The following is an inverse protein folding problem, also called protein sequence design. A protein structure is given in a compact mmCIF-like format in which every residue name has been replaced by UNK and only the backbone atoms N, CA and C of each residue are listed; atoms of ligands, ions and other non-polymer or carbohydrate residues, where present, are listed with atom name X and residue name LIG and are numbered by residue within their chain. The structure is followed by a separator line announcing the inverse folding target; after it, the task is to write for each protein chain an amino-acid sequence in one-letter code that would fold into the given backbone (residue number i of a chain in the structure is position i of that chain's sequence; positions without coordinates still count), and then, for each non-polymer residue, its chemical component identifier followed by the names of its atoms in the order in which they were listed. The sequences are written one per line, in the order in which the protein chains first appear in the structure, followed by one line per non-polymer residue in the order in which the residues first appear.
data_IF_607553758164
#
_entry.id   IF_607553758164
#
_cell.length_a   1.000
_cell.length_b   1.000
_cell.length_c   1.000
_cell.angle_alpha   90.00
_cell.angle_beta   90.00
_cell.angle_gamma   90.00
#
_symmetry.space_group_name_H-M   'P 1'
#
loop_
_entity.id
_entity.type
_entity.pdbx_description
1 polymer ?
#
# COMPACT_ATOMS: atom_id res chain seq x y z
N UNK A 1 3.42 -7.27 -20.70
CA UNK A 1 2.95 -7.82 -19.09
C UNK A 1 3.73 -7.11 -17.67
N UNK A 2 5.04 -7.11 -17.86
CA UNK A 2 5.69 -6.35 -16.71
C UNK A 2 4.97 -5.17 -16.35
N UNK A 3 4.87 -4.13 -17.61
CA UNK A 3 4.48 -2.79 -17.11
C UNK A 3 3.37 -2.65 -16.23
N UNK A 4 2.37 -3.28 -16.76
CA UNK A 4 0.98 -3.26 -16.14
C UNK A 4 1.05 -3.68 -14.66
N UNK A 5 1.88 -4.53 -14.42
CA UNK A 5 1.90 -5.25 -13.03
C UNK A 5 2.68 -4.26 -12.48
N UNK A 6 3.84 -3.29 -13.16
CA UNK A 6 4.71 -2.73 -12.11
C UNK A 6 3.59 -1.25 -12.02
N UNK A 7 2.53 -1.05 -12.91
CA UNK A 7 1.97 0.08 -12.56
C UNK A 7 0.83 0.01 -11.65
N UNK A 8 0.09 -1.26 -11.28
CA UNK A 8 -0.94 -2.19 -10.51
C UNK A 8 -0.12 -2.51 -9.16
N UNK A 9 1.27 -2.33 -9.26
CA UNK A 9 1.93 -2.60 -7.50
C UNK A 9 2.65 -1.17 -7.27
N UNK A 10 2.86 -0.08 -7.85
CA UNK A 10 3.26 1.12 -7.38
C UNK A 10 1.63 2.22 -6.84
N UNK A 11 0.52 1.89 -7.94
CA UNK A 11 -0.42 2.76 -7.40
C UNK A 11 -0.73 1.82 -6.07
N UNK A 12 -0.76 0.53 -5.54
CA UNK A 12 -1.48 -0.24 -4.52
C UNK A 12 0.01 0.53 -2.98
N UNK A 13 1.24 0.57 -3.57
CA UNK A 13 2.06 0.91 -2.93
C UNK A 13 1.91 2.64 -2.31
N UNK A 14 0.97 3.56 -3.31
CA UNK A 14 0.50 4.48 -3.39
C UNK A 14 -0.78 4.56 -2.14
N UNK A 15 -1.22 4.12 -2.49
CA UNK A 15 -2.60 3.65 -2.08
C UNK A 15 -2.83 3.59 -0.31
N UNK A 16 -1.53 2.08 -0.38
CA UNK A 16 -1.40 1.68 1.06
C UNK A 16 -1.04 2.63 2.01
N UNK A 17 0.16 3.40 1.03
CA UNK A 17 0.52 4.71 2.06
C UNK A 17 -0.47 5.94 2.50
N UNK A 18 -1.35 6.07 1.32
CA UNK A 18 -2.34 7.23 1.64
C UNK A 18 -3.25 6.49 2.96
N UNK A 19 -3.47 5.11 2.88
CA UNK A 19 -4.51 4.44 3.54
C UNK A 19 -3.95 4.32 5.19
N UNK A 20 -2.89 3.86 5.21
CA UNK A 20 -2.63 3.40 6.73
C UNK A 20 -0.88 3.49 6.73
N UNK A 21 -0.72 4.71 6.14
CA UNK A 21 1.02 5.54 6.42
C UNK A 21 0.92 6.05 7.62
N UNK A 22 2.57 6.05 8.20
CA UNK A 22 2.69 6.76 8.91
C UNK A 22 1.69 8.06 9.58
N UNK A 23 1.63 8.97 8.25
CA UNK A 23 0.84 10.13 8.24
C UNK A 23 -0.37 10.17 7.72
N UNK A 24 -1.47 9.18 8.15
CA UNK A 24 -2.58 8.76 7.63
C UNK A 24 -3.05 9.39 8.83
N UNK A 25 -4.38 9.66 8.95
CA UNK A 25 -5.40 10.14 9.60
C UNK A 25 -5.84 8.74 10.36
N UNK A 26 -6.16 7.56 9.84
CA UNK A 26 -6.54 6.77 10.57
C UNK A 26 -5.37 5.95 11.20
N UNK A 27 -4.09 5.85 10.69
CA UNK A 27 -3.41 5.47 11.83
C UNK A 27 -2.76 5.96 12.97
N UNK A 28 -2.65 7.35 12.90
CA UNK A 28 -2.83 8.00 14.02
C UNK A 28 -3.67 7.88 14.93
N UNK A 29 -4.89 7.82 14.77
CA UNK A 29 -6.22 7.41 15.24
C UNK A 29 -5.84 6.04 15.79
N UNK A 30 -5.52 4.91 15.29
CA UNK A 30 -5.33 3.88 15.78
C UNK A 30 -4.17 3.91 16.75
N UNK A 31 -2.86 4.38 16.56
CA UNK A 31 -1.89 4.06 17.19
C UNK A 31 -2.29 5.21 18.65
N UNK A 32 -3.14 5.71 18.65
CA UNK A 32 -2.85 7.15 19.97
C UNK A 32 -4.16 6.38 20.83
N UNK A 33 -5.22 5.62 20.40
CA UNK A 33 -6.17 5.00 21.05
C UNK A 33 -5.38 3.67 21.27
N UNK A 34 -3.95 3.21 21.45
CA UNK A 34 -3.65 2.11 21.87
C UNK A 34 -3.72 0.43 21.19
N UNK A 35 -4.63 0.99 19.82
CA UNK A 35 -5.49 -0.29 19.25
C UNK A 35 -4.18 -0.99 17.99
N UNK A 36 -2.86 -0.30 18.14
CA UNK A 36 -1.53 -0.78 17.08
C UNK A 36 -0.72 -0.40 17.66
N UNK A 37 0.35 -1.13 17.42
CA UNK A 37 1.99 -0.44 17.75
C UNK A 37 2.62 0.20 16.42
N UNK A 38 3.96 0.59 16.91
CA UNK A 38 4.52 0.63 15.24
C UNK A 38 5.05 -0.42 14.24
N UNK A 39 4.61 -1.72 14.79
CA UNK A 39 4.66 -2.67 13.97
C UNK A 39 3.73 -2.63 12.90
N UNK A 40 2.73 -1.88 13.01
CA UNK A 40 1.72 -2.12 12.06
C UNK A 40 2.15 -1.57 10.85
N UNK A 41 1.46 -2.15 10.02
CA UNK A 41 1.88 -1.90 8.15
C UNK A 41 0.86 -2.52 7.01
N UNK A 42 1.28 -1.99 6.56
CA UNK A 42 0.48 -2.73 4.68
C UNK A 42 1.54 -3.10 3.81
N UNK A 43 1.14 -4.33 3.27
CA UNK A 43 1.90 -4.76 2.08
C UNK A 43 0.95 -4.80 1.05
N UNK A 44 1.25 -4.81 -0.36
CA UNK A 44 0.88 -4.94 -1.39
C UNK A 44 1.34 -5.98 -2.50
N UNK A 45 0.80 -7.46 -2.52
CA UNK A 45 1.57 -8.62 -3.19
C UNK A 45 0.83 -8.20 -4.53
N UNK A 46 1.36 -8.51 -5.73
CA UNK A 46 1.20 -8.76 -7.55
C UNK A 46 1.58 -9.67 -7.68
N UNK A 47 0.90 -10.13 -8.31
CA UNK A 47 1.54 -11.68 -9.75
C UNK A 47 0.61 -11.42 -11.14
N UNK A 48 0.73 -12.05 -11.49
CA UNK A 48 0.73 -12.23 -13.30
C UNK A 48 -1.40 -12.15 -12.87
N UNK A 49 -1.61 -12.91 -12.28
CA UNK A 49 -3.06 -13.51 -12.47
C UNK A 49 -3.77 -12.94 -10.97
N UNK A 50 -2.85 -12.21 -10.00
CA UNK A 50 -3.61 -12.46 -8.58
C UNK A 50 -3.11 -10.84 -8.34
N UNK A 51 -3.53 -10.56 -7.03
CA UNK A 51 -2.66 -10.10 -6.64
C UNK A 51 -3.24 -9.48 -5.31
N UNK A 52 -3.27 -8.92 -3.98
CA UNK A 52 -3.56 -8.73 -2.32
C UNK A 52 -3.00 -7.62 -1.78
N UNK A 53 -3.43 -7.53 -0.66
CA UNK A 53 -3.42 -5.68 0.36
C UNK A 53 -3.15 -7.14 1.56
N UNK A 54 -2.75 -6.86 2.62
CA UNK A 54 -2.52 -7.40 3.56
C UNK A 54 -2.02 -6.15 4.39
N UNK A 55 -2.46 -5.89 5.73
CA UNK A 55 -3.03 -4.99 6.51
C UNK A 55 -2.39 -5.94 7.65
N UNK A 56 -1.47 -5.79 8.58
CA UNK A 56 -1.05 -6.86 9.78
C UNK A 56 0.18 -5.78 10.93
N UNK A 57 -0.15 -6.38 12.24
CA UNK A 57 0.16 -6.15 13.17
C UNK A 57 -0.54 -6.72 14.45
N UNK A 58 0.31 -6.15 15.84
CA UNK A 58 -0.92 -6.65 16.84
C UNK A 58 -1.93 -6.26 17.48
N UNK A 59 -2.80 -6.28 18.14
CA UNK A 59 -3.42 -5.52 18.12
C UNK A 59 -4.53 -6.04 19.51
N UNK A 60 -5.08 -5.76 20.34
CA UNK A 60 -5.57 -6.01 21.68
C UNK A 60 -7.27 -5.94 21.38
N UNK A 61 -7.62 -5.20 19.74
CA UNK A 61 -8.96 -5.37 19.85
C UNK A 61 -8.77 -5.09 17.95
N UNK A 62 -8.39 -6.44 17.68
CA UNK A 62 -8.11 -7.08 16.11
C UNK A 62 -9.46 -6.76 15.12
N UNK A 63 -10.43 -7.43 15.56
CA UNK A 63 -11.75 -6.94 15.30
C UNK A 63 -12.14 -5.27 15.05
N UNK A 64 -12.31 -4.87 15.99
CA UNK A 64 -12.41 -3.18 16.10
C UNK A 64 -11.07 -2.54 14.62
N UNK A 65 -10.11 -2.90 14.52
CA UNK A 65 -9.13 -2.39 13.91
C UNK A 65 -9.61 -2.35 12.48
N UNK A 66 -9.67 -4.36 12.32
CA UNK A 66 -10.42 -4.34 10.61
C UNK A 66 -11.68 -3.35 10.57
N UNK A 67 -12.87 -3.05 11.39
CA UNK A 67 -14.00 -2.52 11.12
C UNK A 67 -13.76 -1.13 10.85
N UNK A 68 -12.44 -0.70 11.06
CA UNK A 68 -11.94 0.57 11.42
C UNK A 68 -11.27 0.75 9.58
N UNK A 69 -10.69 0.29 9.43
CA UNK A 69 -9.70 0.00 8.18
C UNK A 69 -10.97 -0.52 6.99
N UNK A 70 -12.06 -0.83 6.85
CA UNK A 70 -12.89 -1.31 6.03
C UNK A 70 -14.14 -0.13 6.21
N UNK A 71 -14.19 0.68 6.90
CA UNK A 71 -14.92 2.24 6.79
C UNK A 71 -14.05 3.39 6.58
N UNK A 72 -13.17 3.39 6.78
CA UNK A 72 -11.76 4.10 6.15
C UNK A 72 -11.47 3.99 4.96
N UNK A 73 -11.99 2.93 4.23
CA UNK A 73 -11.83 2.78 2.63
C UNK A 73 -12.94 2.95 2.09
N UNK A 74 -14.18 2.91 2.66
CA UNK A 74 -15.74 3.63 2.17
C UNK A 74 -15.92 4.62 2.28
N UNK A 75 -15.21 5.37 3.06
CA UNK A 75 -15.13 7.04 3.48
C UNK A 75 -14.53 7.21 2.67
N UNK A 76 -13.26 6.82 2.25
CA UNK A 76 -11.97 7.70 0.99
C UNK A 76 -12.80 7.59 -0.59
N UNK A 77 -13.48 6.78 -0.57
CA UNK A 77 -14.52 6.20 -1.85
C UNK A 77 -15.77 7.41 -2.25
N UNK A 78 -15.80 7.85 -0.95
CA UNK A 78 -17.07 8.79 -0.95
C UNK A 78 -16.44 10.13 -1.26
N UNK A 79 -15.37 10.37 -0.47
CA UNK A 79 -14.66 11.59 0.71
C UNK A 79 -13.30 11.35 0.41
N UNK A 80 -12.79 11.48 -1.43
CA UNK A 80 -11.42 11.05 -1.74
C UNK A 80 -10.29 12.20 -0.44
N UNK A 81 -8.93 11.67 -0.74
CA UNK A 81 -7.63 12.72 -0.15
C UNK A 81 -8.01 13.97 -1.19
N UNK A 82 -6.88 14.86 -1.00
CA UNK A 82 -6.65 15.92 -1.50
C UNK A 82 -5.81 15.63 -2.40
N UNK A 83 -5.59 16.05 -3.73
CA UNK A 83 -4.35 15.74 -4.66
C UNK A 83 -3.25 15.75 -4.22
N UNK A 84 -2.84 16.97 -3.47
CA UNK A 84 -1.74 16.99 -2.94
C UNK A 84 -1.28 16.45 -2.00
N UNK A 85 -2.15 16.11 -1.40
CA UNK A 85 -1.50 14.77 -0.66
C UNK A 85 -1.39 13.51 -1.44
N UNK A 86 -1.76 12.89 -1.80
CA UNK A 86 -1.11 12.56 -3.40
C UNK A 86 0.23 12.54 -3.72
N UNK A 87 0.45 13.97 -4.03
CA UNK A 87 1.56 14.46 -4.64
C UNK A 87 2.58 14.02 -3.75
N UNK A 88 2.53 14.22 -2.30
CA UNK A 88 3.28 14.07 -1.38
C UNK A 88 3.70 12.78 -0.71
N UNK A 89 2.55 12.20 -1.10
CA UNK A 89 2.41 10.52 -0.90
C UNK A 89 3.46 9.83 -1.96
N UNK A 90 3.26 10.31 -3.10
CA UNK A 90 3.95 9.78 -4.67
C UNK A 90 5.45 10.00 -4.32
N UNK A 91 5.79 11.55 -4.04
CA UNK A 91 7.28 12.28 -3.76
C UNK A 91 8.60 11.16 -3.07
N UNK A 92 7.38 10.88 -1.35
CA UNK A 92 7.79 9.72 -0.61
C UNK A 92 8.51 8.73 -0.98
N UNK A 93 7.60 8.09 -2.25
CA UNK A 93 7.67 6.40 -2.60
C UNK A 93 8.98 6.48 -3.48
N UNK A 94 9.21 7.71 -4.29
CA UNK A 94 10.35 7.76 -5.40
C UNK A 94 11.99 8.29 -4.48
N UNK A 95 11.52 8.65 -3.46
CA UNK A 95 12.42 8.85 -2.48
C UNK A 95 12.88 7.88 -1.71
N UNK A 96 11.66 6.68 -2.00
CA UNK A 96 12.20 5.31 -0.84
C UNK A 96 12.59 4.62 -1.94
N UNK A 97 12.25 4.73 -3.36
CA UNK A 97 13.26 3.87 -4.16
C UNK A 97 14.50 3.65 -4.27
N UNK A 98 14.65 5.34 -4.60
CA UNK A 98 15.86 5.85 -4.77
C UNK A 98 17.07 5.39 -3.43
N UNK A 99 16.38 5.50 -2.41
CA UNK A 99 17.60 5.13 -1.00
C UNK A 99 17.53 3.85 -1.20
N UNK A 100 16.42 2.90 -2.01
CA UNK A 100 17.05 1.53 -1.92
C UNK A 100 18.25 1.44 -2.01
N UNK A 101 18.67 1.88 -3.51
CA UNK A 101 19.99 1.30 -4.20
C UNK A 101 20.82 1.63 -3.37
N UNK A 102 20.95 2.07 -1.65
CA UNK A 102 22.02 2.11 -0.49
C UNK A 102 22.17 0.97 -0.17
N UNK A 103 21.23 -0.07 -0.12
CA UNK A 103 21.45 -1.82 0.44
C UNK A 103 21.45 -2.30 -0.87
N UNK A 104 22.80 -2.64 -1.17
CA UNK A 104 23.47 -3.77 -2.11
C UNK A 104 22.47 -4.72 -2.44
N UNK A 105 22.30 -5.63 -1.13
CA UNK A 105 21.63 -7.02 -1.27
C UNK A 105 20.42 -7.13 -1.44
N UNK A 106 19.81 -6.15 -0.90
CA UNK A 106 17.98 -6.13 -1.35
C UNK A 106 17.85 -5.35 -2.53
N UNK A 107 18.85 -4.63 -3.09
CA UNK A 107 18.60 -4.45 -4.12
C UNK A 107 18.77 -5.30 -5.16
N UNK A 108 19.93 -5.90 -5.34
CA UNK A 108 19.90 -7.24 -6.07
C UNK A 108 18.91 -8.13 -6.23
N UNK A 109 18.21 -8.70 -4.95
CA UNK A 109 17.35 -9.63 -4.68
C UNK A 109 16.13 -8.88 -5.44
N UNK A 110 15.61 -7.62 -5.27
CA UNK A 110 14.77 -7.10 -6.02
C UNK A 110 14.92 -6.70 -7.35
N UNK A 111 15.95 -6.69 -7.70
CA UNK A 111 16.55 -6.41 -9.43
C UNK A 111 16.24 -7.89 -9.83
N UNK A 112 16.38 -9.55 -9.02
CA UNK A 112 16.22 -10.64 -9.93
C UNK A 112 14.82 -11.00 -10.34
N UNK A 113 14.14 -10.80 -8.70
CA UNK A 113 13.07 -10.55 -8.19
C UNK A 113 11.89 -10.10 -9.52
N UNK A 114 12.47 -8.88 -9.99
CA UNK A 114 11.51 -8.15 -11.02
C UNK A 114 11.57 -8.65 -12.56
N UNK A 115 13.18 -9.12 -12.93
CA UNK A 115 13.47 -9.86 -14.38
C UNK A 115 12.61 -10.35 -14.20
N UNK A 116 12.61 -11.72 -13.31
CA UNK A 116 11.22 -13.04 -13.21
C UNK A 116 9.75 -12.42 -13.79
N UNK A 117 9.55 -11.10 -13.76
CA UNK A 117 7.77 -10.79 -13.91
C UNK A 117 8.18 -9.89 -15.11
N UNK A 118 9.21 -9.86 -15.90
CA UNK A 118 9.32 -9.23 -16.72
C UNK A 118 9.29 -7.54 -16.87
N UNK A 119 9.77 -7.39 -15.85
CA UNK A 119 9.84 -5.59 -15.32
C UNK A 119 11.47 -5.07 -15.33
N UNK A 120 11.85 -4.13 -15.49
CA UNK A 120 12.78 -3.66 -15.32
C UNK A 120 12.96 -2.50 -14.32
N UNK A 121 14.04 -2.83 -12.60
CA UNK A 121 14.03 -2.03 -12.09
C UNK A 121 14.19 -0.75 -12.52
N UNK A 122 15.00 -0.24 -13.01
CA UNK A 122 14.87 1.29 -13.35
C UNK A 122 13.20 2.41 -14.14
N UNK A 123 12.88 1.19 -14.37
CA UNK A 123 11.33 1.62 -15.12
C UNK A 123 10.76 2.41 -14.22
N UNK A 124 10.85 1.52 -13.01
CA UNK A 124 10.24 2.70 -11.58
C UNK A 124 9.37 3.77 -11.80
N UNK A 125 10.80 4.88 -11.84
CA UNK A 125 11.25 6.14 -11.62
C UNK A 125 9.81 6.45 -12.55
N UNK A 126 10.54 6.05 -14.01
CA UNK A 126 9.45 6.87 -15.00
C UNK A 126 8.07 6.47 -15.01
N UNK A 127 7.49 5.43 -14.51
CA UNK A 127 6.20 4.61 -14.55
C UNK A 127 5.80 5.33 -13.40
N UNK A 128 6.26 5.44 -11.99
CA UNK A 128 5.82 6.52 -11.20
C UNK A 128 5.07 7.90 -11.40
N UNK A 129 6.35 8.53 -12.30
CA UNK A 129 5.94 9.56 -12.82
C UNK A 129 4.84 9.74 -13.18
N UNK A 130 4.21 8.73 -14.26
CA UNK A 130 2.75 8.44 -15.02
C UNK A 130 1.84 8.68 -14.20
N UNK A 131 1.64 7.96 -12.76
CA UNK A 131 0.47 7.97 -11.88
C UNK A 131 -0.01 8.67 -11.71
N UNK A 132 -1.13 8.95 -12.07
CA UNK A 132 -2.36 9.83 -11.64
C UNK A 132 -2.95 9.99 -10.64
N UNK A 133 -3.75 11.18 -10.02
CA UNK A 133 -4.17 11.08 -8.99
C UNK A 133 -5.56 10.29 -9.00
N UNK A 134 -6.66 10.24 -10.22
CA UNK A 134 -7.81 9.76 -10.79
C UNK A 134 -7.01 8.18 -10.74
N UNK A 135 -6.36 7.87 -11.30
CA UNK A 135 -5.25 6.11 -11.76
C UNK A 135 -5.56 5.55 -10.08
N UNK A 136 -5.05 6.40 -8.70
CA UNK A 136 -5.42 5.97 -7.85
C UNK A 136 -6.71 5.46 -7.36
N UNK A 137 -7.77 7.20 -7.44
CA UNK A 137 -8.89 6.70 -7.26
C UNK A 137 -9.43 5.49 -8.02
N UNK A 138 -9.30 5.51 -8.81
CA UNK A 138 -10.32 4.17 -9.74
C UNK A 138 -9.39 2.63 -8.91
N UNK A 139 -8.38 3.10 -8.95
CA UNK A 139 -8.16 1.95 -8.52
C UNK A 139 -8.34 1.35 -6.90
N UNK A 140 -8.57 2.39 -5.55
CA UNK A 140 -9.25 1.65 -4.56
C UNK A 140 -10.57 1.55 -4.80
N UNK A 141 -11.48 1.97 -5.61
CA UNK A 141 -12.81 1.47 -6.36
C UNK A 141 -13.02 0.66 -6.82
N UNK A 142 -11.93 0.00 -7.63
CA UNK A 142 -11.60 -1.64 -8.04
C UNK A 142 -11.21 -2.40 -7.42
N UNK A 143 -10.30 -2.13 -6.23
CA UNK A 143 -9.23 -3.36 -5.85
C UNK A 143 -10.23 -3.79 -4.73
N UNK A 144 -10.41 -2.53 -3.52
CA UNK A 144 -10.56 -2.55 -2.19
C UNK A 144 -12.51 -2.46 -1.98
N UNK A 145 -12.95 -4.04 -1.30
CA UNK A 145 -14.12 -3.76 -0.87
C UNK A 145 -14.06 -4.50 0.30
N UNK A 146 -15.25 -4.38 1.21
CA UNK A 146 -15.64 -5.89 2.01
C UNK A 146 -16.21 -6.73 1.82
N UNK A 147 -16.40 -7.11 0.87
CA UNK A 147 -16.92 -8.18 0.34
C UNK A 147 -15.61 -9.19 -0.23
N UNK A 148 -14.52 -8.77 -0.65
CA UNK A 148 -13.11 -9.20 -0.77
C UNK A 148 -12.45 -8.95 -0.07
N UNK A 149 -12.64 -9.19 1.22
CA UNK A 149 -12.00 -8.75 2.49
C UNK A 149 -12.09 -10.30 3.19
N UNK A 150 -10.87 -10.58 4.49
CA UNK A 150 -10.93 -11.64 5.38
C UNK A 150 -9.89 -11.11 6.55
N UNK A 151 -10.57 -11.61 7.48
CA UNK A 151 -9.90 -11.07 8.57
C UNK A 151 -9.17 -12.43 9.56
N UNK A 152 -8.06 -12.56 9.67
CA UNK A 152 -7.65 -13.74 10.08
C UNK A 152 -7.03 -13.31 11.35
N UNK A 153 -6.93 -14.07 12.39
CA UNK A 153 -6.62 -14.01 13.76
C UNK A 153 -5.69 -14.85 14.85
N UNK A 154 -4.73 -14.67 15.35
CA UNK A 154 -3.91 -15.73 16.07
C UNK A 154 -3.95 -15.45 17.33
N UNK A 155 -4.50 -15.85 18.16
CA UNK A 155 -4.80 -15.64 19.50
C UNK A 155 -4.07 -16.15 20.23
N UNK A 156 -3.58 -15.90 21.21
CA UNK A 156 -2.36 -16.46 22.06
C UNK A 156 -3.25 -17.20 23.39
N UNK A 157 -2.37 -18.55 23.46
CA UNK A 157 -2.97 -19.61 23.93
C UNK A 157 -3.29 -19.61 25.84
#
# INVERSE_FOLDING_TARGET
KGERLLDKTIMNEILLDLLVGPSSEVYNLLYEEGLIDDAFGAQFTGEEDYGFAIFSGESPEPEKVADILLEEIEKRKKSPWEEEHFLRIKRKNMGQFIRGFNYLESTGVKFVSMIFKDIHLFDYLERIEKIRYEDILKQLDTMYSSERSCLSLILPQ
#
